data_IF_391646465079
#
_entry.id   IF_391646465079
#
_cell.length_a   1.000
_cell.length_b   1.000
_cell.length_c   1.000
_cell.angle_alpha   90.00
_cell.angle_beta   90.00
_cell.angle_gamma   90.00
#
_symmetry.space_group_name_H-M   'P 1'
#
loop_
_entity.id
_entity.type
_entity.pdbx_description
1 polymer ?
#
# COMPACT_ATOMS: atom_id res chain seq x y z
N UNK A 1 -39.00 41.46 -8.91
CA UNK A 1 -37.34 42.11 -8.23
C UNK A 1 -37.05 42.53 -6.62
N UNK A 2 -36.55 42.17 -6.08
CA UNK A 2 -35.89 42.82 -4.66
C UNK A 2 -37.13 42.92 -3.38
N UNK A 3 -36.85 41.30 -2.51
CA UNK A 3 -37.09 41.28 -1.25
C UNK A 3 -36.76 39.99 -0.26
N UNK A 4 -35.80 38.82 -1.50
CA UNK A 4 -35.76 37.53 -1.11
C UNK A 4 -34.05 37.61 -0.73
N UNK A 5 -33.04 38.63 -0.33
CA UNK A 5 -31.66 38.70 -0.26
C UNK A 5 -31.66 39.23 1.03
N UNK A 6 -31.03 39.14 2.29
CA UNK A 6 -30.52 40.59 3.25
C UNK A 6 -31.50 40.26 3.81
N UNK A 7 -31.59 39.29 5.47
CA UNK A 7 -32.19 38.94 6.41
C UNK A 7 -31.38 37.38 6.72
N UNK A 8 -30.09 36.91 7.11
CA UNK A 8 -29.09 36.77 7.13
C UNK A 8 -28.98 37.15 8.85
N UNK A 9 -28.66 36.51 9.73
CA UNK A 9 -27.72 36.04 10.04
C UNK A 9 -28.02 35.27 11.56
N UNK A 10 -27.56 33.87 12.17
CA UNK A 10 -27.85 33.58 13.36
C UNK A 10 -28.71 33.31 14.16
N UNK A 11 -29.10 31.90 14.15
CA UNK A 11 -29.52 31.40 14.89
C UNK A 11 -29.79 29.56 15.07
N UNK A 12 -28.29 28.55 14.65
CA UNK A 12 -27.92 27.55 15.09
C UNK A 12 -29.18 27.01 15.84
N UNK A 13 -29.38 25.37 15.11
CA UNK A 13 -29.02 24.08 15.80
C UNK A 13 -29.58 23.41 14.63
N UNK A 14 -28.86 22.53 14.57
CA UNK A 14 -29.22 20.94 13.83
C UNK A 14 -29.87 20.71 12.67
N UNK A 15 -29.05 20.59 11.38
CA UNK A 15 -28.50 18.92 11.24
C UNK A 15 -27.88 19.38 9.57
N UNK A 16 -26.28 20.04 10.47
CA UNK A 16 -25.51 19.39 9.26
C UNK A 16 -25.41 18.13 9.18
N UNK A 17 -26.35 17.31 7.59
CA UNK A 17 -26.23 16.16 7.19
C UNK A 17 -24.45 15.91 6.65
N UNK A 18 -23.84 15.92 7.11
CA UNK A 18 -22.06 15.68 6.86
C UNK A 18 -22.46 14.32 4.92
N UNK A 19 -21.82 15.32 4.25
CA UNK A 19 -21.30 14.52 3.25
C UNK A 19 -20.49 13.44 3.51
N UNK A 20 -21.46 12.50 3.19
CA UNK A 20 -20.88 10.92 3.59
C UNK A 20 -19.89 10.73 2.14
N UNK A 21 -18.99 11.65 1.69
CA UNK A 21 -17.96 11.21 0.88
C UNK A 21 -16.88 11.00 2.41
N UNK A 22 -17.08 9.75 2.46
CA UNK A 22 -15.99 9.15 3.59
C UNK A 22 -14.79 9.37 2.42
N UNK A 23 -13.71 10.22 3.17
CA UNK A 23 -12.37 10.18 2.86
C UNK A 23 -11.85 8.29 2.79
N UNK A 24 -11.29 7.76 1.79
CA UNK A 24 -11.02 6.46 2.03
C UNK A 24 -9.71 6.30 2.45
N UNK A 25 -8.99 7.42 2.97
CA UNK A 25 -7.83 7.43 3.58
C UNK A 25 -7.97 7.02 5.14
N UNK A 26 -8.89 7.49 5.80
CA UNK A 26 -9.16 7.31 7.01
C UNK A 26 -9.87 5.99 7.39
N UNK A 27 -10.44 5.37 6.87
CA UNK A 27 -10.59 3.50 6.80
C UNK A 27 -9.28 3.05 6.59
N UNK A 28 -8.13 3.37 5.98
CA UNK A 28 -6.88 2.83 5.86
C UNK A 28 -6.05 3.14 7.36
N UNK A 29 -6.32 4.43 7.79
CA UNK A 29 -5.25 4.75 8.96
C UNK A 29 -5.55 4.18 10.39
N UNK A 30 -7.21 3.67 10.36
CA UNK A 30 -8.04 2.90 11.79
C UNK A 30 -7.25 1.26 11.65
N UNK A 31 -6.64 0.88 10.23
CA UNK A 31 -6.39 -0.89 10.27
C UNK A 31 -4.79 -0.61 11.02
N UNK A 32 -4.29 0.20 10.39
CA UNK A 32 -2.56 0.32 10.96
C UNK A 32 -2.68 0.13 12.54
N UNK A 33 -3.48 0.99 13.22
CA UNK A 33 -3.47 1.55 14.79
C UNK A 33 -4.02 0.20 15.52
N UNK A 34 -4.25 -0.77 14.90
CA UNK A 34 -4.69 -2.10 15.81
C UNK A 34 -3.87 -3.43 15.66
N UNK A 35 -2.86 -3.39 14.84
CA UNK A 35 -1.83 -4.52 14.81
C UNK A 35 -0.77 -4.15 15.78
N UNK A 36 -0.49 -2.87 16.13
CA UNK A 36 0.73 -2.42 16.92
C UNK A 36 1.09 -3.05 18.24
N UNK A 37 -0.51 -3.70 18.84
CA UNK A 37 -0.23 -4.43 20.43
C UNK A 37 -0.74 -5.67 20.56
N UNK A 38 -1.35 -6.47 19.47
CA UNK A 38 -2.31 -7.40 20.25
C UNK A 38 -2.27 -7.94 18.69
N UNK A 39 -1.45 -8.18 17.74
CA UNK A 39 -1.29 -9.11 16.42
C UNK A 39 -1.52 -10.41 16.44
N UNK A 40 -2.43 -11.14 15.99
CA UNK A 40 -2.45 -12.90 16.53
C UNK A 40 -1.83 -13.30 14.80
N UNK A 41 -1.38 -14.50 14.80
CA UNK A 41 -0.98 -15.12 13.72
C UNK A 41 -1.82 -15.58 12.54
N UNK A 42 -3.06 -15.93 12.66
CA UNK A 42 -4.02 -15.27 12.26
C UNK A 42 -4.69 -14.14 11.01
N UNK A 43 -4.33 -13.02 12.10
CA UNK A 43 -4.21 -11.49 11.54
C UNK A 43 -3.35 -11.31 10.28
N UNK A 44 -2.34 -11.99 11.22
CA UNK A 44 -1.05 -11.32 10.35
C UNK A 44 -1.03 -12.68 9.18
N UNK A 45 -1.24 -13.41 9.14
CA UNK A 45 -1.52 -14.56 7.88
C UNK A 45 -2.54 -14.06 6.50
N UNK A 46 -3.67 -13.50 6.86
CA UNK A 46 -4.35 -12.84 6.13
C UNK A 46 -4.08 -11.70 5.82
N UNK A 47 -2.91 -10.79 6.30
CA UNK A 47 -2.48 -9.71 5.68
C UNK A 47 -1.54 -10.07 4.53
N UNK A 48 -0.62 -10.98 4.65
CA UNK A 48 0.20 -12.11 3.88
C UNK A 48 -0.28 -12.26 2.51
N UNK A 49 -1.23 -12.92 2.88
CA UNK A 49 -1.91 -13.15 1.32
C UNK A 49 -2.19 -12.27 0.92
N UNK A 50 -2.72 -11.48 1.16
CA UNK A 50 -3.45 -10.04 0.74
C UNK A 50 -2.42 -9.53 0.31
N UNK A 51 -1.24 -8.84 0.58
CA UNK A 51 0.04 -8.58 -0.35
C UNK A 51 0.35 -9.53 -1.49
N UNK A 52 -0.04 -11.17 -1.38
CA UNK A 52 0.78 -11.46 -2.33
C UNK A 52 -0.55 -11.30 -3.44
N UNK A 53 -1.92 -11.48 -2.73
CA UNK A 53 -3.00 -10.95 -4.26
C UNK A 53 -2.76 -9.68 -4.77
N UNK A 54 -2.81 -8.86 -3.98
CA UNK A 54 -2.75 -7.34 -4.70
C UNK A 54 -1.54 -7.29 -5.36
N UNK A 55 -0.23 -7.96 -5.22
CA UNK A 55 0.97 -8.26 -5.72
C UNK A 55 1.24 -8.44 -7.13
N UNK A 56 0.37 -10.05 -7.37
CA UNK A 56 0.42 -10.31 -8.51
C UNK A 56 -0.37 -9.67 -9.32
N UNK A 57 -1.34 -8.64 -8.95
CA UNK A 57 -2.17 -7.73 -9.83
C UNK A 57 -1.27 -6.94 -10.38
N UNK A 58 -0.29 -6.17 -9.39
CA UNK A 58 0.41 -5.10 -10.14
C UNK A 58 1.54 -5.11 -10.65
N UNK A 59 2.11 -6.50 -10.74
CA UNK A 59 3.50 -7.04 -11.11
C UNK A 59 2.26 -6.73 -12.82
N UNK A 60 1.59 -8.06 -13.10
CA UNK A 60 0.94 -7.84 -14.36
C UNK A 60 1.17 -6.79 -15.22
N UNK A 61 0.07 -5.53 -14.11
CA UNK A 61 -0.21 -4.67 -14.90
C UNK A 61 1.04 -3.62 -14.48
N UNK A 62 1.88 -3.95 -14.23
CA UNK A 62 3.53 -2.85 -13.85
C UNK A 62 3.92 -3.46 -15.31
N UNK A 63 4.32 -4.63 -15.49
CA UNK A 63 4.76 -4.76 -16.58
C UNK A 63 4.33 -4.24 -18.08
N UNK A 64 2.57 -4.73 -18.36
CA UNK A 64 2.18 -4.16 -19.40
C UNK A 64 2.06 -2.96 -19.63
N UNK A 65 2.07 -1.58 -18.39
CA UNK A 65 2.50 -0.19 -18.74
C UNK A 65 3.57 0.17 -18.53
N UNK A 66 4.56 -0.47 -18.33
CA UNK A 66 5.88 -0.59 -18.70
C UNK A 66 6.16 -0.72 -20.35
N UNK A 67 5.64 -1.82 -20.93
CA UNK A 67 6.01 -1.73 -22.21
C UNK A 67 4.92 -1.11 -23.17
N UNK A 68 4.21 -0.60 -22.49
CA UNK A 68 3.57 0.75 -22.87
C UNK A 68 4.18 2.22 -23.09
N UNK A 69 4.83 2.03 -22.22
CA UNK A 69 5.69 3.60 -22.05
C UNK A 69 6.98 3.87 -22.72
N UNK A 70 7.54 4.97 -22.29
CA UNK A 70 9.07 5.04 -23.34
C UNK A 70 10.53 4.29 -22.39
N UNK A 71 9.42 3.43 -22.06
CA UNK A 71 10.41 2.65 -21.09
C UNK A 71 11.00 1.45 -22.11
N UNK A 72 9.77 0.73 -22.83
CA UNK A 72 9.23 0.12 -23.37
C UNK A 72 11.18 -0.88 -24.75
N UNK A 73 11.48 -1.99 -24.42
CA UNK A 73 12.59 -2.42 -24.78
C UNK A 73 14.04 -1.64 -24.49
N UNK A 74 14.12 -1.02 -23.57
CA UNK A 74 15.00 -0.28 -22.95
C UNK A 74 15.41 -1.48 -21.73
N UNK A 75 16.85 -1.30 -20.81
CA UNK A 75 17.41 -1.73 -19.84
C UNK A 75 16.57 -1.32 -18.44
N UNK A 76 16.29 0.11 -18.50
CA UNK A 76 15.56 0.53 -17.41
C UNK A 76 14.29 -0.47 -17.01
N UNK A 77 13.55 -0.40 -18.19
CA UNK A 77 12.54 -1.59 -17.88
C UNK A 77 12.60 -2.56 -17.56
N UNK A 78 13.73 -3.50 -17.93
CA UNK A 78 14.38 -4.69 -17.71
C UNK A 78 14.73 -4.68 -15.85
N UNK A 79 15.29 -3.92 -15.42
CA UNK A 79 15.68 -3.41 -14.13
C UNK A 79 14.49 -3.09 -13.10
N UNK A 80 13.04 -2.53 -13.94
CA UNK A 80 11.78 -2.67 -12.98
C UNK A 80 11.30 -3.95 -13.04
N UNK A 81 10.62 -4.43 -13.91
CA UNK A 81 10.82 -5.42 -14.16
C UNK A 81 11.03 -6.80 -13.52
N UNK A 82 12.63 -6.87 -13.00
CA UNK A 82 13.20 -7.64 -12.06
C UNK A 82 13.21 -7.18 -11.25
N UNK A 83 12.80 -5.73 -10.42
CA UNK A 83 12.38 -5.56 -9.13
C UNK A 83 11.02 -5.85 -8.53
N UNK A 84 10.59 -6.02 -9.37
CA UNK A 84 8.84 -6.64 -8.69
C UNK A 84 8.93 -7.84 -9.14
N UNK A 85 9.19 -8.50 -9.62
CA UNK A 85 9.26 -10.43 -9.41
C UNK A 85 10.42 -10.62 -8.53
N UNK A 86 11.41 -9.88 -7.55
CA UNK A 86 12.75 -9.84 -6.87
C UNK A 86 11.17 -9.76 -5.35
N UNK A 87 9.91 -8.96 -5.72
CA UNK A 87 9.15 -8.77 -4.26
C UNK A 87 8.35 -9.67 -4.79
N UNK A 88 7.81 -10.21 -5.39
CA UNK A 88 6.75 -11.40 -5.59
C UNK A 88 7.44 -12.97 -4.58
N UNK A 89 8.85 -13.21 -5.53
CA UNK A 89 9.43 -13.73 -4.68
C UNK A 89 10.02 -13.89 -3.41
N UNK A 90 10.18 -12.44 -2.38
CA UNK A 90 10.63 -12.35 -1.45
C UNK A 90 9.26 -12.43 -0.34
N UNK A 91 8.33 -12.32 -1.18
CA UNK A 91 7.00 -12.49 -0.36
C UNK A 91 6.39 -13.79 -0.61
N UNK A 92 6.80 -14.82 -1.84
CA UNK A 92 6.65 -15.84 -1.34
C UNK A 92 7.32 -16.19 -0.56
N UNK A 93 8.34 -15.73 -0.14
CA UNK A 93 9.65 -16.73 0.53
C UNK A 93 9.20 -16.09 1.76
N UNK A 94 8.53 -14.83 2.26
CA UNK A 94 7.71 -14.66 3.20
C UNK A 94 6.87 -15.64 3.96
N UNK A 95 5.64 -15.88 3.20
CA UNK A 95 4.84 -16.72 3.21
C UNK A 95 5.21 -18.37 3.50
N UNK A 96 6.03 -18.93 2.60
CA UNK A 96 6.65 -20.53 3.25
C UNK A 96 6.95 -20.27 4.54
N UNK A 97 7.78 -19.15 4.77
CA UNK A 97 8.60 -19.37 6.39
C UNK A 97 7.48 -18.56 7.23
N UNK A 98 6.75 -18.51 6.81
CA UNK A 98 5.52 -17.85 8.12
C UNK A 98 4.80 -19.24 8.46
N UNK A 99 4.18 -19.69 7.31
CA UNK A 99 3.93 -20.66 7.31
C UNK A 99 4.42 -21.98 8.10
N UNK A 100 5.46 -21.93 8.66
CA UNK A 100 6.61 -23.03 9.24
C UNK A 100 7.03 -22.87 10.37
N UNK A 101 7.14 -21.11 11.16
CA UNK A 101 7.36 -20.60 12.08
C UNK A 101 6.06 -20.90 13.08
N UNK A 102 6.36 -21.08 14.12
CA UNK A 102 5.75 -20.76 14.91
C UNK A 102 5.00 -19.44 15.35
N UNK A 103 5.68 -18.37 16.03
CA UNK A 103 5.15 -17.50 15.47
C UNK A 103 5.42 -16.59 14.87
N UNK A 104 4.20 -15.74 14.63
CA UNK A 104 4.61 -14.68 13.56
C UNK A 104 5.78 -14.12 13.45
N UNK A 105 6.03 -14.01 14.76
CA UNK A 105 6.70 -12.39 15.30
C UNK A 105 8.48 -13.16 14.52
N UNK A 106 8.52 -14.12 14.12
CA UNK A 106 10.46 -14.70 13.46
C UNK A 106 10.32 -14.38 12.91
N UNK A 107 9.36 -13.86 11.53
CA UNK A 107 9.52 -13.79 10.12
C UNK A 107 9.82 -12.23 10.25
N UNK A 108 9.87 -11.60 11.18
CA UNK A 108 10.47 -9.99 10.84
C UNK A 108 11.33 -9.42 9.96
N UNK A 109 12.46 -10.80 9.59
CA UNK A 109 14.01 -10.18 8.36
C UNK A 109 13.47 -10.52 7.14
N UNK A 110 11.82 -11.54 7.00
CA UNK A 110 11.62 -11.98 5.44
C UNK A 110 10.62 -10.44 5.28
N UNK A 111 9.80 -9.72 6.22
CA UNK A 111 9.38 -8.63 6.16
C UNK A 111 10.40 -7.54 6.01
N UNK A 112 11.30 -7.54 6.97
CA UNK A 112 12.24 -6.31 6.43
C UNK A 112 13.04 -6.53 4.51
N UNK A 113 13.22 -7.45 4.29
CA UNK A 113 13.19 -7.69 2.60
C UNK A 113 12.54 -7.17 1.83
N UNK A 114 11.24 -7.77 2.21
CA UNK A 114 10.16 -7.11 1.79
C UNK A 114 10.32 -5.96 1.39
N UNK A 115 9.56 -4.97 1.93
CA UNK A 115 9.78 -3.28 2.73
C UNK A 115 11.16 -2.94 2.09
N UNK A 116 12.17 -3.44 2.16
CA UNK A 116 13.40 -3.06 1.08
C UNK A 116 13.44 -2.54 -0.33
N UNK A 117 12.95 -4.12 -0.55
CA UNK A 117 12.91 -4.23 -2.40
C UNK A 117 11.14 -3.25 -2.49
N UNK A 118 10.20 -3.21 -1.76
CA UNK A 118 9.12 -2.25 -2.54
C UNK A 118 9.47 -0.75 -2.16
N UNK A 119 10.36 -0.87 -1.58
CA UNK A 119 11.10 0.94 -1.34
C UNK A 119 11.73 1.22 -2.59
N UNK A 120 12.28 0.35 -3.72
CA UNK A 120 12.70 0.81 -4.68
C UNK A 120 11.44 1.33 -5.79
N UNK A 121 10.39 0.24 -5.61
CA UNK A 121 9.70 0.27 -6.63
C UNK A 121 8.55 1.60 -6.41
N UNK A 122 8.45 2.18 -4.78
CA UNK A 122 8.11 3.09 -4.53
C UNK A 122 8.87 4.11 -4.85
N UNK A 123 9.99 4.69 -4.74
CA UNK A 123 10.54 5.55 -5.62
C UNK A 123 10.37 5.81 -7.03
N UNK A 124 10.38 4.45 -7.57
CA UNK A 124 10.12 4.21 -9.25
C UNK A 124 8.71 4.60 -9.28
N UNK A 125 7.83 4.52 -8.66
CA UNK A 125 6.01 4.72 -9.26
C UNK A 125 5.84 6.47 -8.74
N UNK A 126 7.03 6.66 -7.66
CA UNK A 126 6.67 8.29 -7.52
C UNK A 126 7.20 9.46 -8.78
N UNK A 127 8.44 8.63 -9.09
CA UNK A 127 8.95 9.25 -10.78
C UNK A 127 8.34 9.40 -12.16
N UNK A 128 7.68 7.32 -12.06
CA UNK A 128 7.59 6.97 -13.54
C UNK A 128 5.40 7.56 -13.50
N UNK A 129 4.99 8.03 -14.24
CA UNK A 129 3.51 8.34 -14.35
C UNK A 129 3.36 7.01 -15.26
N UNK A 130 2.78 6.01 -14.58
CA UNK A 130 2.57 4.49 -15.40
C UNK A 130 1.30 4.31 -15.44
N UNK A 131 0.18 5.63 -15.27
CA UNK A 131 -0.83 5.84 -15.33
C UNK A 131 -1.77 4.82 -14.05
N UNK A 132 -3.33 5.46 -14.06
CA UNK A 132 -3.84 4.88 -13.17
C UNK A 132 -4.71 3.70 -12.33
N UNK A 133 -4.45 2.72 -13.57
CA UNK A 133 -4.57 1.49 -12.49
C UNK A 133 -3.00 1.05 -12.25
N UNK A 134 -2.19 1.07 -12.91
CA UNK A 134 -0.84 1.01 -12.09
C UNK A 134 -0.81 1.10 -10.73
N UNK A 135 -0.79 2.87 -10.79
CA UNK A 135 -0.49 3.62 -9.36
C UNK A 135 -1.58 3.12 -8.44
N UNK A 136 -2.80 2.44 -8.89
CA UNK A 136 -3.78 2.46 -7.58
C UNK A 136 -3.42 0.91 -7.45
N UNK A 137 -2.82 0.22 -7.94
CA UNK A 137 -2.55 -0.90 -7.61
C UNK A 137 -1.12 -1.53 -6.59
N UNK A 138 -0.54 -0.57 -6.86
CA UNK A 138 0.67 0.04 -6.23
C UNK A 138 0.22 0.62 -5.07
N UNK A 139 -0.77 1.19 -4.50
CA UNK A 139 -1.37 1.91 -3.50
C UNK A 139 -1.58 1.00 -2.49
N UNK A 140 -2.83 -0.16 -2.67
CA UNK A 140 -3.03 -0.99 -2.61
C UNK A 140 -2.05 -2.21 -1.64
N UNK A 141 -0.89 -2.41 -2.95
CA UNK A 141 0.17 -3.32 -2.26
C UNK A 141 0.85 -2.49 -1.42
N UNK A 142 1.34 -1.29 -1.21
CA UNK A 142 1.91 -0.72 -0.65
C UNK A 142 1.17 -0.59 0.92
N UNK A 143 0.14 -0.27 0.62
CA UNK A 143 -1.05 -0.40 2.25
C UNK A 143 -0.62 -1.42 2.43
N UNK A 144 -0.53 -2.51 2.04
CA UNK A 144 -0.64 -4.31 2.87
C UNK A 144 0.64 -4.59 3.19
N UNK A 145 1.67 -3.68 2.64
CA UNK A 145 2.82 -4.18 3.22
C UNK A 145 3.30 -2.77 4.15
N UNK A 146 2.82 -2.04 4.46
CA UNK A 146 3.10 -0.98 5.30
C UNK A 146 1.68 -1.35 6.81
N UNK A 147 0.70 -2.30 6.63
CA UNK A 147 0.29 -2.99 7.66
C UNK A 147 1.37 -3.98 8.60
N UNK A 148 2.08 -4.72 7.41
CA UNK A 148 3.26 -5.59 8.62
C UNK A 148 4.12 -4.62 8.40
N UNK A 149 4.77 -3.65 8.05
CA UNK A 149 5.53 -2.94 9.06
C UNK A 149 5.12 -2.28 10.31
N UNK A 150 3.96 -2.00 10.53
CA UNK A 150 3.16 -1.78 11.84
C UNK A 150 3.46 -2.89 12.28
N UNK A 151 2.61 -3.92 12.16
CA UNK A 151 2.66 -5.28 12.84
C UNK A 151 4.40 -5.30 13.20
N UNK A 152 5.16 -5.78 12.58
CA UNK A 152 6.79 -6.10 13.26
C UNK A 152 7.57 -4.77 13.65
N UNK A 153 6.81 -3.57 13.69
CA UNK A 153 7.21 -2.25 14.00
C UNK A 153 9.14 -1.98 13.24
N UNK A 154 8.62 -2.43 11.71
CA UNK A 154 9.68 -1.46 10.91
C UNK A 154 8.73 -0.47 10.32
N UNK A 155 9.63 0.49 9.84
CA UNK A 155 10.18 1.29 9.13
C UNK A 155 8.65 1.44 7.80
N UNK A 156 8.12 2.55 7.76
CA UNK A 156 7.13 2.22 6.47
C UNK A 156 7.73 2.62 5.01
N UNK A 157 7.15 2.03 3.95
CA UNK A 157 7.68 2.38 2.82
C UNK A 157 7.03 3.70 2.44
N UNK A 158 8.18 4.63 2.18
CA UNK A 158 7.91 6.08 2.13
C UNK A 158 8.48 6.62 3.25
N UNK A 159 8.62 6.19 4.33
CA UNK A 159 9.23 7.08 5.00
C UNK A 159 10.74 7.47 5.14
N UNK A 160 10.80 8.40 5.65
CA UNK A 160 12.44 9.36 5.88
C UNK A 160 13.63 8.69 5.64
N UNK A 161 13.54 6.93 6.35
CA UNK A 161 14.43 5.97 6.72
C UNK A 161 14.61 5.28 5.24
N UNK A 162 13.77 5.26 4.51
CA UNK A 162 13.38 4.95 2.46
C UNK A 162 13.39 5.88 1.45
N UNK A 163 13.77 7.27 2.29
CA UNK A 163 13.81 8.37 1.61
C UNK A 163 15.36 8.57 0.84
#
# INVERSE_FOLDING_TARGET
MKAKFLKAIIALSAFVLLLGLADTASAQYRRGQRYRTAATKAQVDRVIKRVENQLDRFVGEYDRSLDRSRLDGTGREDWLNKRARDLESATDELRREFDRRDSWYENRDEVRRCLNIASDIDKSMRSLRLGPATESNWAKVRAELNALADVFNEPRIGSRRYK
#
